data_IF_235326656077
#
_entry.id   IF_235326656077
#
_cell.length_a   1.000
_cell.length_b   1.000
_cell.length_c   1.000
_cell.angle_alpha   90.00
_cell.angle_beta   90.00
_cell.angle_gamma   90.00
#
_symmetry.space_group_name_H-M   'P 1'
#
loop_
_entity.id
_entity.type
_entity.pdbx_description
1 polymer ?
#
# COMPACT_ATOMS: atom_id res chain seq x y z
N UNK A 1 -37.31 6.32 -8.00
CA UNK A 1 -36.61 7.23 -7.39
C UNK A 1 -36.74 8.19 -7.07
N UNK A 2 -35.81 9.09 -6.40
CA UNK A 2 -35.86 11.10 -5.94
C UNK A 2 -35.16 11.28 -7.08
N UNK A 3 -35.72 12.17 -8.28
CA UNK A 3 -34.66 12.19 -9.43
C UNK A 3 -33.71 13.97 -8.89
N UNK A 4 -32.95 14.65 -8.88
CA UNK A 4 -32.92 16.10 -8.97
C UNK A 4 -33.38 16.85 -9.78
N UNK A 5 -34.37 18.01 -9.32
CA UNK A 5 -34.95 18.64 -10.09
C UNK A 5 -34.16 19.85 -10.78
N UNK A 6 -32.99 20.19 -10.49
CA UNK A 6 -32.26 20.97 -11.11
C UNK A 6 -31.02 20.43 -11.49
N UNK A 7 -29.91 20.61 -12.09
CA UNK A 7 -28.49 20.74 -12.10
C UNK A 7 -28.13 21.77 -11.30
N UNK A 8 -26.27 21.29 -10.37
CA UNK A 8 -26.18 21.65 -9.06
C UNK A 8 -24.93 22.52 -9.68
N UNK A 9 -25.37 23.79 -9.13
CA UNK A 9 -24.33 24.75 -9.37
C UNK A 9 -22.63 24.61 -9.15
N UNK A 10 -21.93 24.60 -10.18
CA UNK A 10 -20.41 24.72 -9.80
C UNK A 10 -19.91 24.93 -8.61
N UNK A 11 -19.88 25.89 -8.09
CA UNK A 11 -19.35 26.16 -6.93
C UNK A 11 -20.08 25.20 -5.53
N UNK A 12 -21.53 24.69 -5.85
CA UNK A 12 -21.97 23.84 -4.36
C UNK A 12 -21.02 22.59 -4.63
N UNK A 13 -20.87 22.36 -5.96
CA UNK A 13 -20.44 21.21 -5.76
C UNK A 13 -18.93 21.47 -5.47
N UNK A 14 -18.18 22.44 -5.58
CA UNK A 14 -16.52 22.51 -5.49
C UNK A 14 -16.47 22.97 -3.65
N UNK A 15 -18.02 23.63 -2.97
CA UNK A 15 -18.05 23.83 -1.58
C UNK A 15 -17.36 22.33 -1.11
N UNK A 16 -18.24 21.62 -1.70
CA UNK A 16 -18.67 19.91 -0.90
C UNK A 16 -17.73 19.06 -0.97
N UNK A 17 -17.07 19.59 -2.28
CA UNK A 17 -16.01 18.52 -2.63
C UNK A 17 -14.06 19.31 -1.78
N UNK A 18 -14.54 20.55 -1.00
CA UNK A 18 -13.20 20.60 -0.19
C UNK A 18 -12.81 20.34 0.66
N UNK A 19 -13.59 19.24 1.30
CA UNK A 19 -13.08 18.27 2.61
C UNK A 19 -12.73 17.20 2.06
N UNK A 20 -12.82 16.70 0.94
CA UNK A 20 -12.32 15.87 0.00
C UNK A 20 -10.72 15.74 -0.48
N UNK A 21 -10.10 15.98 0.26
CA UNK A 21 -8.30 16.01 0.68
C UNK A 21 -7.82 14.69 0.75
N UNK A 22 -6.61 14.44 -0.15
CA UNK A 22 -6.09 13.28 0.38
C UNK A 22 -5.30 13.27 1.09
N UNK A 23 -4.76 12.33 2.13
CA UNK A 23 -3.65 12.48 3.55
C UNK A 23 -2.68 11.60 2.43
N UNK A 24 -1.34 12.30 2.94
CA UNK A 24 0.21 11.96 2.88
C UNK A 24 0.49 10.63 3.54
N UNK A 25 0.95 9.36 3.36
CA UNK A 25 1.05 8.75 3.58
C UNK A 25 2.25 8.86 5.15
N UNK A 26 2.51 8.14 6.56
CA UNK A 26 3.39 8.38 6.71
C UNK A 26 4.36 6.95 6.85
N UNK A 27 5.44 7.54 6.35
CA UNK A 27 6.49 6.10 6.19
C UNK A 27 7.73 6.05 7.30
N UNK A 28 7.88 5.27 7.55
CA UNK A 28 8.65 5.43 8.96
C UNK A 28 10.29 4.33 8.11
N UNK A 29 11.19 4.76 8.64
CA UNK A 29 12.50 4.02 8.20
C UNK A 29 12.65 2.30 9.18
N UNK A 30 13.38 1.61 8.07
CA UNK A 30 13.70 0.51 8.82
C UNK A 30 14.61 0.07 9.07
N UNK A 31 14.92 -0.29 10.63
CA UNK A 31 15.96 -0.36 11.04
C UNK A 31 17.19 -1.54 11.01
N UNK A 32 16.58 -2.09 9.78
CA UNK A 32 17.70 -2.78 9.18
C UNK A 32 18.00 -2.95 7.94
N UNK A 33 17.10 -2.42 7.05
CA UNK A 33 17.36 -2.28 5.80
C UNK A 33 17.74 -0.34 5.29
N UNK A 34 17.11 0.27 6.39
CA UNK A 34 16.79 1.93 5.76
C UNK A 34 15.81 2.40 4.56
N UNK A 35 15.17 1.28 4.41
CA UNK A 35 13.89 1.60 3.17
C UNK A 35 12.65 2.06 4.47
N UNK A 36 11.58 2.66 3.34
CA UNK A 36 10.39 3.35 3.98
C UNK A 36 9.47 2.28 4.24
N UNK A 37 9.17 2.21 5.13
CA UNK A 37 8.17 1.10 5.42
C UNK A 37 6.57 1.53 6.12
N UNK A 38 5.61 1.13 6.16
CA UNK A 38 4.46 1.98 6.78
C UNK A 38 5.02 0.87 8.53
N UNK A 39 4.29 2.01 9.03
CA UNK A 39 4.04 1.69 10.58
C UNK A 39 3.48 0.46 11.15
N UNK A 40 3.66 -0.25 11.97
CA UNK A 40 2.84 -1.56 12.37
C UNK A 40 3.27 -2.58 11.28
N UNK A 41 3.59 -2.64 10.31
CA UNK A 41 3.92 -3.28 9.05
C UNK A 41 5.31 -4.43 9.21
N UNK A 42 5.16 -5.17 8.71
CA UNK A 42 6.48 -5.99 8.84
C UNK A 42 7.05 -6.05 7.40
N UNK A 43 8.58 -5.19 7.40
CA UNK A 43 8.94 -4.69 6.35
C UNK A 43 9.14 -6.15 5.13
N UNK A 44 8.68 -5.54 3.78
CA UNK A 44 8.47 -5.95 2.84
C UNK A 44 9.71 -6.61 2.23
N UNK A 45 10.84 -5.60 2.30
CA UNK A 45 12.19 -5.59 1.96
C UNK A 45 13.09 -6.96 2.50
N UNK A 46 13.28 -6.79 3.61
CA UNK A 46 13.85 -7.89 4.66
C UNK A 46 12.81 -8.36 5.22
N UNK A 47 11.61 -8.78 5.31
CA UNK A 47 11.00 -9.78 6.10
C UNK A 47 11.21 -9.55 7.71
N UNK A 48 11.50 -8.20 8.27
CA UNK A 48 12.17 -8.28 9.47
C UNK A 48 11.08 -7.48 10.06
N UNK A 49 10.50 -7.79 11.35
CA UNK A 49 9.54 -6.50 12.13
C UNK A 49 10.26 -6.91 13.44
N UNK A 50 10.60 -5.46 14.60
CA UNK A 50 10.97 -5.37 15.75
C UNK A 50 12.20 -6.55 16.17
N UNK A 51 13.45 -6.26 15.38
CA UNK A 51 14.42 -7.33 15.22
C UNK A 51 14.09 -8.86 15.13
N UNK A 52 12.70 -9.17 14.98
CA UNK A 52 13.18 -10.82 14.66
C UNK A 52 12.57 -10.78 12.87
N UNK A 53 13.22 -12.12 12.59
CA UNK A 53 12.90 -12.52 11.10
C UNK A 53 11.42 -13.39 11.43
N UNK A 54 9.59 -12.56 10.64
CA UNK A 54 8.98 -13.42 10.62
C UNK A 54 8.80 -13.84 9.01
N UNK A 55 9.54 -13.16 7.95
CA UNK A 55 9.55 -13.41 6.37
C UNK A 55 10.48 -14.04 6.32
N UNK A 56 11.16 -15.41 5.80
CA UNK A 56 12.17 -15.43 5.44
C UNK A 56 12.02 -15.36 3.83
N UNK A 57 12.62 -14.08 3.32
CA UNK A 57 12.53 -13.60 1.88
C UNK A 57 12.99 -14.46 1.18
N UNK A 58 14.16 -14.73 1.45
CA UNK A 58 14.87 -16.23 -0.13
C UNK A 58 14.04 -17.20 -0.25
N UNK A 59 13.34 -17.52 0.99
CA UNK A 59 12.87 -18.95 0.18
C UNK A 59 11.12 -18.85 0.06
N UNK A 60 10.98 -17.63 -0.12
CA UNK A 60 9.73 -17.48 -1.36
C UNK A 60 10.27 -16.81 -2.57
N UNK A 61 11.31 -16.50 -2.69
CA UNK A 61 11.98 -16.28 -3.72
C UNK A 61 12.14 -17.39 -4.76
N UNK A 62 12.66 -18.31 -3.97
CA UNK A 62 13.31 -19.54 -4.31
C UNK A 62 12.32 -19.93 -5.34
N UNK A 63 11.02 -20.50 -4.09
CA UNK A 63 9.73 -21.05 -4.62
C UNK A 63 9.05 -20.76 -5.70
N UNK A 64 8.98 -19.07 -6.09
CA UNK A 64 8.41 -18.80 -7.32
C UNK A 64 9.14 -18.41 -8.17
N UNK A 65 10.57 -18.78 -8.27
CA UNK A 65 11.38 -19.21 -9.83
C UNK A 65 10.97 -20.59 -10.10
N UNK A 66 10.59 -21.08 -9.03
CA UNK A 66 11.04 -22.90 -9.68
C UNK A 66 9.70 -22.85 -10.09
N UNK A 67 8.45 -22.23 -9.69
CA UNK A 67 6.64 -22.25 -9.93
C UNK A 67 6.71 -22.09 -11.26
N UNK A 68 7.65 -20.75 -11.93
CA UNK A 68 7.33 -19.55 -13.03
C UNK A 68 8.49 -20.92 -14.47
N UNK A 69 9.68 -21.22 -13.67
CA UNK A 69 10.12 -22.35 -14.50
C UNK A 69 9.50 -23.04 -15.04
N UNK A 70 8.55 -24.38 -13.93
CA UNK A 70 7.50 -24.84 -14.49
C UNK A 70 6.88 -24.74 -15.09
N UNK A 71 5.98 -23.60 -15.32
CA UNK A 71 4.97 -22.66 -15.87
C UNK A 71 5.32 -22.69 -17.40
N UNK A 72 6.70 -22.52 -17.92
CA UNK A 72 7.18 -22.29 -18.81
C UNK A 72 7.45 -22.98 -19.36
N UNK A 73 7.42 -24.35 -19.19
CA UNK A 73 7.85 -25.40 -19.55
C UNK A 73 6.19 -26.23 -19.61
#
# INVERSE_FOLDING_TARGET
MAVPRHHMAKGKQLRRRSHLALKPLKLNECPQCKKAVLPHIVCKNCGYYRGKEIINVLAKELKKQDKIKKRQK
#
